data_IF_054207828172
#
_entry.id   IF_054207828172
#
_cell.length_a   1.000
_cell.length_b   1.000
_cell.length_c   1.000
_cell.angle_alpha   90.00
_cell.angle_beta   90.00
_cell.angle_gamma   90.00
#
_symmetry.space_group_name_H-M   'P 1'
#
loop_
_entity.id
_entity.type
_entity.pdbx_description
1 polymer ?
#
# COMPACT_ATOMS: atom_id res chain seq x y z
N UNK A 1 -0.66 1.33 -6.15
CA UNK A 1 -1.28 2.16 -5.47
C UNK A 1 -1.60 2.61 -4.34
N UNK A 2 -1.47 1.35 -3.52
CA UNK A 2 -1.31 1.44 -2.14
C UNK A 2 -0.05 1.92 -1.21
N UNK A 3 0.97 1.60 -1.39
CA UNK A 3 2.14 2.23 -1.26
C UNK A 3 2.38 3.84 -1.43
N UNK A 4 1.92 4.56 -2.38
CA UNK A 4 1.65 5.89 -2.94
C UNK A 4 0.71 6.63 -1.86
N UNK A 5 0.12 5.91 -1.37
CA UNK A 5 -1.29 6.85 -0.46
C UNK A 5 -0.89 6.73 0.97
N UNK A 6 -0.02 5.58 1.32
CA UNK A 6 0.90 5.68 2.50
C UNK A 6 2.25 6.79 2.50
N UNK A 7 3.08 6.83 1.84
CA UNK A 7 4.50 7.40 1.54
C UNK A 7 3.73 9.38 1.84
N UNK A 8 4.37 9.80 2.39
CA UNK A 8 4.41 11.71 2.61
C UNK A 8 4.94 12.36 0.78
N UNK A 9 5.79 10.84 0.62
CA UNK A 9 7.04 11.51 -0.27
C UNK A 9 7.20 10.30 -1.24
N UNK A 10 7.37 10.46 -3.06
CA UNK A 10 6.90 9.79 -4.28
C UNK A 10 7.96 8.98 -3.83
N UNK A 11 9.42 9.28 -3.69
CA UNK A 11 10.87 8.56 -3.61
C UNK A 11 10.80 7.32 -2.99
N UNK A 12 10.00 7.84 -1.67
CA UNK A 12 10.11 6.71 -0.89
C UNK A 12 8.82 5.94 -1.24
N UNK A 13 8.18 6.39 -1.44
CA UNK A 13 6.62 5.28 -2.16
C UNK A 13 7.23 4.38 -3.57
N UNK A 14 8.22 5.04 -4.21
CA UNK A 14 8.90 4.00 -5.42
C UNK A 14 9.69 3.08 -4.52
N UNK A 15 10.67 3.82 -3.64
CA UNK A 15 11.76 2.51 -2.59
C UNK A 15 10.81 1.34 -1.90
N UNK A 16 9.62 1.85 -1.42
CA UNK A 16 8.66 0.85 -0.78
C UNK A 16 8.23 -0.41 -1.86
N UNK A 17 7.61 0.20 -2.92
CA UNK A 17 7.21 -0.40 -3.54
C UNK A 17 7.90 -1.40 -4.63
N UNK A 18 9.34 -0.94 -4.83
CA UNK A 18 10.38 -1.68 -5.62
C UNK A 18 10.97 -3.05 -4.45
N UNK A 19 10.99 -2.51 -3.46
CA UNK A 19 11.21 -3.26 -2.40
C UNK A 19 10.17 -4.38 -1.85
N UNK A 20 8.74 -4.21 -2.41
CA UNK A 20 7.48 -5.29 -2.00
C UNK A 20 7.47 -5.94 -3.82
N UNK A 21 8.19 -5.76 -4.56
CA UNK A 21 8.01 -6.60 -5.73
C UNK A 21 9.00 -7.48 -5.82
N UNK A 22 10.11 -6.88 -5.77
CA UNK A 22 11.47 -7.71 -5.42
C UNK A 22 11.39 -9.00 -4.48
N UNK A 23 10.76 -8.15 -3.29
CA UNK A 23 10.25 -9.38 -1.98
C UNK A 23 9.66 -10.42 -2.50
N UNK A 24 7.99 -10.02 -3.51
CA UNK A 24 6.96 -10.97 -3.83
C UNK A 24 8.09 -12.03 -5.95
N UNK A 25 9.10 -11.24 -5.83
CA UNK A 25 9.64 -12.05 -6.81
C UNK A 25 10.71 -13.24 -5.72
N UNK A 26 11.11 -13.06 -5.14
CA UNK A 26 11.98 -13.90 -4.21
C UNK A 26 11.34 -15.43 -3.84
N UNK A 27 9.80 -14.77 -3.65
CA UNK A 27 8.78 -16.29 -3.27
C UNK A 27 8.30 -16.97 -4.78
N UNK A 28 8.99 -16.51 -5.84
CA UNK A 28 8.51 -17.23 -6.95
C UNK A 28 9.67 -18.19 -7.46
N UNK A 29 9.55 -18.55 -8.70
CA UNK A 29 9.86 -20.23 -9.06
C UNK A 29 11.12 -19.59 -10.05
N UNK A 30 10.94 -17.75 -9.65
CA UNK A 30 12.44 -17.77 -10.61
C UNK A 30 13.91 -17.84 -9.44
N UNK A 31 13.49 -17.69 -8.65
CA UNK A 31 14.39 -17.97 -6.80
C UNK A 31 15.26 -19.02 -6.84
N UNK A 32 13.42 -19.87 -6.93
CA UNK A 32 13.87 -21.64 -6.56
C UNK A 32 12.96 -22.14 -6.85
N UNK A 33 12.85 -23.33 -7.45
CA UNK A 33 11.43 -23.99 -8.01
C UNK A 33 10.79 -24.08 -6.53
N UNK A 34 9.65 -24.26 -7.29
CA UNK A 34 8.66 -24.28 -5.97
C UNK A 34 8.71 -25.77 -5.01
N UNK A 35 8.91 -27.01 -5.64
CA UNK A 35 9.21 -28.18 -4.70
C UNK A 35 10.10 -27.58 -3.80
N UNK A 36 11.20 -27.18 -3.86
CA UNK A 36 12.17 -27.10 -2.93
C UNK A 36 12.38 -25.67 -1.97
N UNK A 37 11.05 -25.04 -1.75
CA UNK A 37 10.77 -23.76 -0.89
C UNK A 37 10.47 -24.23 0.34
N UNK A 38 11.01 -24.13 1.59
CA UNK A 38 10.50 -24.30 2.91
C UNK A 38 8.92 -24.11 3.11
N UNK A 39 8.51 -25.53 3.65
CA UNK A 39 6.92 -25.42 3.44
C UNK A 39 6.26 -24.12 4.48
N UNK A 40 6.45 -24.06 5.40
CA UNK A 40 6.08 -22.89 6.71
C UNK A 40 5.79 -21.47 6.07
N UNK A 41 6.70 -20.83 5.67
CA UNK A 41 6.64 -19.78 4.75
C UNK A 41 6.47 -19.22 3.53
N UNK A 42 7.46 -20.24 2.71
CA UNK A 42 7.82 -19.44 1.23
C UNK A 42 6.34 -20.21 0.46
N UNK A 43 6.62 -21.58 0.82
CA UNK A 43 5.52 -22.42 0.08
C UNK A 43 4.21 -22.20 0.18
N UNK A 44 3.95 -21.75 1.52
CA UNK A 44 2.35 -21.78 1.86
C UNK A 44 2.50 -20.30 3.10
N UNK A 45 2.28 -18.57 3.23
CA UNK A 45 1.41 -18.55 2.60
C UNK A 45 1.71 -17.90 0.54
N UNK A 46 3.08 -17.75 1.30
CA UNK A 46 3.55 -16.45 0.29
C UNK A 46 3.92 -16.61 -1.24
N UNK A 47 3.64 -18.15 -1.68
CA UNK A 47 3.56 -18.74 -3.36
C UNK A 47 2.49 -18.29 -3.91
N UNK A 48 1.48 -18.29 -3.01
CA UNK A 48 0.19 -18.32 -3.46
C UNK A 48 -0.32 -16.95 -3.46
N UNK A 49 0.34 -15.47 -2.69
CA UNK A 49 -0.50 -14.48 -2.44
C UNK A 49 0.52 -13.60 -3.31
N UNK A 50 1.96 -14.34 -3.95
CA UNK A 50 2.87 -13.43 -4.68
C UNK A 50 2.32 -13.58 -6.20
N UNK A 51 2.08 -12.28 -6.87
CA UNK A 51 1.97 -12.15 -7.40
C UNK A 51 2.14 -12.93 -9.31
N UNK A 52 3.67 -12.31 -8.53
CA UNK A 52 5.32 -13.25 -9.77
C UNK A 52 4.94 -14.86 -9.97
N UNK A 53 4.80 -15.19 -8.85
CA UNK A 53 4.60 -17.03 -9.23
C UNK A 53 3.65 -16.82 -9.94
N UNK A 54 2.48 -16.69 -9.85
CA UNK A 54 0.92 -16.86 -11.03
C UNK A 54 1.47 -16.37 -12.20
N UNK A 55 2.17 -15.10 -12.53
CA UNK A 55 2.77 -14.58 -14.05
C UNK A 55 3.81 -15.32 -14.69
N UNK A 56 4.63 -15.66 -13.46
CA UNK A 56 6.26 -16.88 -14.25
C UNK A 56 5.38 -18.08 -14.61
N UNK A 57 4.42 -18.75 -13.96
CA UNK A 57 3.77 -19.71 -13.95
C UNK A 57 3.27 -20.30 -15.53
N UNK A 58 2.46 -18.77 -15.35
CA UNK A 58 1.04 -18.71 -16.54
C UNK A 58 2.27 -18.50 -17.73
N UNK A 59 3.15 -17.72 -17.80
CA UNK A 59 3.87 -17.27 -18.95
C UNK A 59 5.08 -18.64 -19.49
N UNK A 60 5.39 -19.80 -18.25
CA UNK A 60 6.25 -20.58 -18.64
C UNK A 60 4.90 -21.72 -19.43
N UNK A 61 3.92 -21.67 -19.16
CA UNK A 61 3.01 -22.35 -19.44
C UNK A 61 2.49 -22.19 -21.23
N UNK A 62 2.60 -20.61 -21.41
CA UNK A 62 2.47 -19.67 -22.37
C UNK A 62 3.32 -20.41 -23.49
N UNK A 63 4.68 -20.33 -22.90
CA UNK A 63 5.90 -20.52 -23.85
C UNK A 63 6.30 -22.05 -24.02
N UNK A 64 5.71 -22.88 -23.17
CA UNK A 64 6.56 -24.06 -23.53
C UNK A 64 5.46 -25.66 -23.80
N UNK A 65 4.08 -24.81 -24.00
CA UNK A 65 3.10 -25.87 -23.97
C UNK A 65 3.12 -25.94 -25.93
N UNK A 66 2.89 -27.05 -26.29
CA UNK A 66 3.04 -27.37 -28.25
C UNK A 66 4.40 -27.07 -28.23
N UNK A 67 5.48 -26.92 -27.72
CA UNK A 67 7.21 -26.72 -27.94
C UNK A 67 7.64 -28.29 -27.75
N UNK A 68 8.32 -28.62 -29.32
CA UNK A 68 9.17 -29.84 -28.62
C UNK A 68 10.76 -29.52 -28.88
N UNK A 69 11.48 -29.63 -28.01
CA UNK A 69 13.06 -28.85 -27.97
C UNK A 69 13.54 -30.68 -28.65
N UNK A 70 14.92 -30.27 -28.86
CA UNK A 70 15.90 -30.96 -29.51
C UNK A 70 16.59 -31.51 -28.18
N UNK A 71 17.03 -32.83 -28.10
CA UNK A 71 17.87 -33.06 -26.83
C UNK A 71 19.34 -33.24 -26.88
N UNK A 72 20.15 -32.21 -25.53
CA UNK A 72 20.97 -31.79 -25.06
C UNK A 72 22.01 -32.97 -25.30
N UNK A 73 21.70 -34.31 -25.97
CA UNK A 73 22.84 -35.33 -26.13
C UNK A 73 22.02 -35.85 -27.22
N UNK A 74 22.95 -36.24 -28.03
CA UNK A 74 22.33 -37.10 -29.41
C UNK A 74 22.12 -38.28 -29.07
N UNK A 75 21.08 -38.57 -29.53
CA UNK A 75 20.43 -39.92 -29.29
C UNK A 75 19.42 -40.17 -28.23
N UNK A 76 19.04 -39.37 -27.47
CA UNK A 76 17.65 -39.13 -26.41
C UNK A 76 16.21 -38.91 -27.20
N UNK A 77 15.11 -39.20 -26.63
CA UNK A 77 13.91 -38.88 -27.35
C UNK A 77 13.76 -37.13 -27.18
N UNK A 78 13.24 -36.83 -28.30
CA UNK A 78 12.94 -34.82 -28.38
C UNK A 78 11.82 -34.47 -26.96
N UNK A 79 12.18 -33.99 -26.11
CA UNK A 79 11.97 -33.31 -25.06
C UNK A 79 11.02 -32.50 -25.17
N UNK A 80 9.17 -32.85 -25.14
CA UNK A 80 7.98 -32.24 -25.14
C UNK A 80 7.97 -31.06 -24.03
N UNK A 81 8.14 -29.92 -24.62
CA UNK A 81 7.75 -28.51 -23.60
C UNK A 81 7.28 -28.58 -22.26
N UNK A 82 6.02 -29.57 -22.00
CA UNK A 82 5.36 -29.90 -20.96
C UNK A 82 6.25 -30.86 -19.84
N UNK A 83 7.38 -31.47 -20.44
CA UNK A 83 8.10 -32.44 -19.44
C UNK A 83 9.17 -31.53 -19.07
N UNK A 84 9.92 -30.70 -19.73
CA UNK A 84 10.84 -29.30 -19.56
C UNK A 84 10.06 -28.93 -18.21
N UNK A 85 8.66 -28.63 -18.34
CA UNK A 85 8.42 -27.60 -16.93
C UNK A 85 8.22 -28.06 -16.04
N UNK A 86 7.89 -29.37 -16.05
CA UNK A 86 7.39 -30.05 -14.90
C UNK A 86 9.22 -31.06 -14.40
N UNK A 87 10.27 -30.80 -15.30
CA UNK A 87 11.35 -31.67 -14.51
C UNK A 87 12.13 -30.80 -13.96
N UNK A 88 12.12 -29.68 -15.19
CA UNK A 88 13.41 -28.93 -14.84
C UNK A 88 12.65 -27.26 -14.32
N UNK A 89 11.41 -27.00 -14.41
CA UNK A 89 11.22 -25.62 -13.27
C UNK A 89 9.85 -25.96 -12.68
N UNK A 90 9.75 -27.62 -12.12
CA UNK A 90 9.03 -27.79 -10.96
C UNK A 90 7.45 -27.57 -10.96
N UNK A 91 6.88 -26.60 -12.13
CA UNK A 91 5.56 -26.49 -12.42
C UNK A 91 4.61 -27.48 -12.39
N UNK A 92 3.38 -27.22 -11.71
CA UNK A 92 2.61 -28.46 -11.98
C UNK A 92 1.72 -28.14 -13.42
N UNK A 93 1.57 -29.19 -14.01
CA UNK A 93 0.57 -29.36 -15.17
C UNK A 93 -0.06 -29.39 -15.70
N UNK A 94 -0.75 -29.94 -13.92
CA UNK A 94 -2.55 -30.16 -13.96
C UNK A 94 -3.64 -28.95 -13.73
N UNK A 95 -3.26 -27.51 -13.93
CA UNK A 95 -4.31 -26.85 -13.96
C UNK A 95 -3.81 -25.73 -15.27
N UNK A 96 -4.66 -25.36 -16.37
CA UNK A 96 -4.77 -24.97 -17.46
C UNK A 96 -4.19 -23.52 -17.39
N UNK A 97 -3.28 -22.56 -18.28
CA UNK A 97 -3.11 -21.27 -18.61
C UNK A 97 -4.44 -20.44 -18.12
N UNK A 98 -5.03 -20.47 -18.31
CA UNK A 98 -6.52 -19.76 -17.98
C UNK A 98 -6.72 -19.88 -16.56
N UNK A 99 -6.05 -20.46 -15.84
CA UNK A 99 -6.22 -21.03 -14.11
C UNK A 99 -5.06 -19.91 -13.62
N UNK A 100 -4.56 -19.73 -14.20
CA UNK A 100 -3.29 -19.04 -13.52
C UNK A 100 -3.85 -17.90 -14.03
N UNK A 101 -4.35 -17.05 -15.11
CA UNK A 101 -4.43 -15.43 -15.44
C UNK A 101 -5.70 -15.43 -14.89
N UNK A 102 -6.73 -16.34 -14.47
CA UNK A 102 -7.80 -16.30 -13.57
C UNK A 102 -6.91 -15.50 -11.84
N UNK A 103 -6.18 -16.45 -11.47
CA UNK A 103 -5.90 -15.88 -10.15
C UNK A 103 -5.36 -14.72 -10.11
N UNK A 104 -4.32 -14.21 -11.29
CA UNK A 104 -3.44 -13.17 -11.72
C UNK A 104 -4.67 -12.06 -11.34
N UNK A 105 -5.80 -12.31 -12.08
CA UNK A 105 -6.99 -11.20 -12.26
C UNK A 105 -7.28 -11.39 -10.78
N UNK A 106 -7.82 -12.54 -10.38
CA UNK A 106 -8.38 -12.67 -9.02
C UNK A 106 -7.82 -12.02 -8.30
N UNK A 107 -6.02 -11.81 -7.46
CA UNK A 107 -5.65 -11.22 -7.11
C UNK A 107 -5.34 -9.44 -6.81
N UNK A 108 -5.17 -8.79 -8.27
CA UNK A 108 -5.40 -7.85 -8.71
C UNK A 108 -6.52 -6.94 -8.24
N UNK A 109 -7.88 -7.60 -8.04
CA UNK A 109 -9.14 -7.47 -7.69
C UNK A 109 -9.18 -7.28 -6.40
N UNK A 110 -8.84 -8.40 -5.35
CA UNK A 110 -8.63 -8.73 -4.03
C UNK A 110 -7.74 -7.72 -3.88
N UNK A 111 -6.57 -6.98 -4.66
CA UNK A 111 -5.99 -5.96 -4.16
C UNK A 111 -6.28 -4.92 -3.96
N UNK A 112 -7.48 -4.11 -5.08
CA UNK A 112 -7.91 -3.16 -5.52
C UNK A 112 -8.89 -2.93 -4.36
N UNK A 113 -9.60 -3.86 -4.09
CA UNK A 113 -11.12 -3.87 -2.64
C UNK A 113 -9.51 -4.00 -1.75
N UNK A 114 -9.07 -4.51 -1.75
CA UNK A 114 -8.31 -4.09 -0.40
C UNK A 114 -7.75 -2.88 0.01
N UNK A 115 -7.25 -2.22 -1.29
CA UNK A 115 -6.84 -0.70 -1.42
C UNK A 115 -7.86 0.51 -1.12
N UNK A 116 -8.79 -0.07 -1.24
CA UNK A 116 -10.13 0.83 -1.26
C UNK A 116 -10.81 0.52 0.08
N UNK A 117 -10.71 -0.39 0.82
CA UNK A 117 -11.26 -0.78 2.03
C UNK A 117 -10.23 0.38 3.22
N UNK A 118 -8.62 0.46 2.61
CA UNK A 118 -7.57 0.91 3.49
C UNK A 118 -7.85 2.60 3.48
N UNK A 119 -7.85 3.16 2.33
CA UNK A 119 -8.21 4.63 1.99
C UNK A 119 -9.64 4.57 2.70
N UNK A 120 -10.39 4.06 3.08
CA UNK A 120 -12.47 4.02 3.50
C UNK A 120 -11.70 4.63 5.00
N UNK A 121 -11.07 3.53 5.46
CA UNK A 121 -11.02 3.19 6.85
C UNK A 121 -9.61 4.22 7.33
N UNK A 122 -8.73 4.46 6.27
CA UNK A 122 -7.55 5.57 6.69
C UNK A 122 -8.40 6.97 7.52
N UNK A 123 -9.29 7.18 7.03
CA UNK A 123 -9.79 8.52 7.80
C UNK A 123 -10.21 8.35 9.30
N UNK A 124 -10.82 7.18 9.75
CA UNK A 124 -11.04 6.45 11.00
C UNK A 124 -9.51 6.42 11.67
N UNK A 125 -8.17 5.46 11.61
CA UNK A 125 -7.77 5.43 11.36
C UNK A 125 -6.49 6.65 11.98
N UNK A 126 -6.45 7.64 11.23
CA UNK A 126 -6.14 8.90 12.23
C UNK A 126 -6.47 9.46 12.98
N UNK A 127 -7.70 9.73 13.01
CA UNK A 127 -8.71 9.98 14.25
C UNK A 127 -8.49 9.13 15.60
N UNK A 128 -8.38 7.69 15.44
CA UNK A 128 -8.68 6.79 16.40
C UNK A 128 -6.92 7.37 16.62
N UNK A 129 -5.82 7.00 16.25
CA UNK A 129 -4.12 7.02 16.34
C UNK A 129 -3.89 8.38 16.82
N UNK A 130 -4.37 9.82 16.65
CA UNK A 130 -4.41 10.86 16.94
C UNK A 130 -5.07 11.48 18.56
N UNK A 131 -4.78 11.04 19.66
CA UNK A 131 -5.33 11.93 20.58
C UNK A 131 -4.89 13.59 20.69
N UNK A 132 -4.01 13.76 19.75
CA UNK A 132 -2.98 15.03 19.86
C UNK A 132 -3.94 15.94 18.91
N UNK A 133 -4.50 16.06 18.10
CA UNK A 133 -5.73 16.75 17.17
C UNK A 133 -6.47 17.20 17.95
N UNK A 134 -7.23 16.44 18.91
CA UNK A 134 -8.19 17.07 19.76
C UNK A 134 -7.58 18.25 20.62
N UNK A 135 -6.39 18.12 21.24
CA UNK A 135 -5.83 19.19 21.82
C UNK A 135 -5.66 21.02 21.32
N UNK A 136 -5.87 20.85 20.28
CA UNK A 136 -5.13 22.45 19.25
C UNK A 136 -6.75 23.07 19.22
N UNK A 137 -8.10 22.57 19.85
CA UNK A 137 -8.93 23.30 19.75
C UNK A 137 -9.67 24.22 21.22
N UNK A 138 -8.75 23.57 22.85
CA UNK A 138 -8.79 24.33 23.70
C UNK A 138 -8.19 25.23 23.60
N UNK A 139 -8.79 26.74 23.24
CA UNK A 139 -8.25 28.05 23.43
C UNK A 139 -8.53 28.21 24.81
N UNK A 140 -7.53 28.65 25.43
CA UNK A 140 -7.55 28.56 26.81
C UNK A 140 -8.65 30.05 27.23
N UNK A 141 -9.49 29.25 27.89
CA UNK A 141 -10.73 30.61 28.20
C UNK A 141 -9.90 31.80 29.44
N UNK A 142 -8.71 31.77 29.81
CA UNK A 142 -7.83 32.72 30.11
C UNK A 142 -7.60 33.97 29.35
N UNK A 143 -7.25 33.38 28.00
CA UNK A 143 -6.23 34.03 26.92
C UNK A 143 -7.67 35.13 26.90
N UNK A 144 -9.05 35.09 26.54
CA UNK A 144 -9.80 35.89 26.09
C UNK A 144 -9.96 37.06 27.97
N UNK A 145 -10.30 35.88 28.68
CA UNK A 145 -9.99 36.80 30.30
C UNK A 145 -9.06 37.85 30.28
N UNK A 146 -7.40 37.43 29.82
CA UNK A 146 -6.46 38.45 29.64
C UNK A 146 -6.81 39.67 28.68
N UNK A 147 -7.03 39.21 27.76
CA UNK A 147 -7.31 40.11 26.67
C UNK A 147 -8.41 41.83 26.89
N UNK A 148 -9.54 40.73 27.60
CA UNK A 148 -10.92 41.69 28.67
C UNK A 148 -10.19 42.68 29.61
N UNK A 149 -9.02 42.21 30.05
CA UNK A 149 -8.37 43.20 31.59
C UNK A 149 -7.35 44.29 31.02
N UNK A 150 -6.87 43.78 29.64
CA UNK A 150 -6.03 44.60 28.95
C UNK A 150 -6.41 45.97 28.57
N UNK A 151 -8.15 45.61 27.92
CA UNK A 151 -8.39 46.41 27.00
C UNK A 151 -9.37 47.51 28.07
N UNK A 152 -9.82 46.83 29.39
CA UNK A 152 -10.04 47.42 30.60
C UNK A 152 -9.33 48.54 30.99
N UNK A 153 -8.39 48.16 30.86
CA UNK A 153 -7.27 49.11 31.70
C UNK A 153 -6.55 50.53 30.63
N UNK A 154 -6.72 49.97 29.32
CA UNK A 154 -6.54 50.76 27.85
C UNK A 154 -7.90 51.36 27.86
N UNK A 155 -8.16 52.41 28.98
CA UNK A 155 -9.45 53.31 28.36
C UNK A 155 -8.62 54.92 28.30
N UNK A 156 -8.86 55.08 27.36
CA UNK A 156 -8.31 56.61 27.10
C UNK A 156 -9.12 57.76 27.69
N UNK A 157 -8.91 58.24 29.17
CA UNK A 157 -9.87 59.16 29.50
C UNK A 157 -10.34 60.28 27.87
N UNK A 158 -11.59 60.39 28.05
CA UNK A 158 -12.01 61.55 26.95
C UNK A 158 -11.91 63.09 27.92
N UNK A 159 -11.22 64.06 27.45
CA UNK A 159 -11.28 65.05 28.00
C UNK A 159 -13.01 65.85 28.60
N UNK A 160 -13.38 65.68 29.13
CA UNK A 160 -14.56 66.56 29.53
C UNK A 160 -14.27 68.29 29.88
N UNK A 161 -14.72 68.39 28.82
CA UNK A 161 -14.85 70.57 28.50
C UNK A 161 -16.12 70.19 29.08
N UNK A 162 -16.44 71.50 29.94
CA UNK A 162 -17.40 71.46 30.72
C UNK A 162 -18.36 72.98 30.27
N UNK A 163 -19.99 72.19 29.77
CA UNK A 163 -20.76 73.24 29.94
C UNK A 163 -20.94 74.22 31.27
N UNK A 164 -20.69 75.22 31.40
CA UNK A 164 -21.03 76.23 32.55
C UNK A 164 -22.71 76.77 32.04
N UNK A 165 -23.24 76.23 32.53
CA UNK A 165 -25.01 76.65 32.82
C UNK A 165 -24.46 77.96 34.07
N UNK A 166 -24.90 79.02 34.03
CA UNK A 166 -26.05 79.89 35.20
C UNK A 166 -26.45 80.81 34.89
N UNK A 167 -28.17 80.59 34.79
CA UNK A 167 -29.38 81.81 34.93
C UNK A 167 -29.74 82.03 36.26
N UNK A 168 -30.65 82.15 36.36
CA UNK A 168 -31.18 83.88 35.74
C UNK A 168 -31.33 84.77 36.56
N UNK A 169 -32.02 85.97 36.61
CA UNK A 169 -32.59 87.60 36.82
C UNK A 169 -32.55 88.49 36.43
#
# INVERSE_FOLDING_TARGET
MIVASITSNVLLGIGVGTGVIVFMMMASEISRPLPDLPKIFWRYPMSYISFATWAIQGQFKNEMIGLEFDPLLPGNPKLTGEKALQTIFGVPIGHSKWWDLSALICLLLVHRILFYIILKYKKRAIIAISPRVLHTRRTPKWLSKRVSLASKVYKPLHPQEGTSTTSPN
#
